data_IF_171604563296
#
_entry.id   IF_171604563296
#
_cell.length_a   1.000
_cell.length_b   1.000
_cell.length_c   1.000
_cell.angle_alpha   90.00
_cell.angle_beta   90.00
_cell.angle_gamma   90.00
#
_symmetry.space_group_name_H-M   'P 1'
#
loop_
_entity.id
_entity.type
_entity.pdbx_description
1 polymer ?
#
# COMPACT_ATOMS: atom_id res chain seq x y z
N UNK A 1 -14.94 13.80 -10.72
CA UNK A 1 -15.06 15.30 -10.71
C UNK A 1 -15.94 15.87 -10.46
N UNK A 2 -17.15 16.11 -10.59
CA UNK A 2 -18.19 16.68 -10.59
C UNK A 2 -17.90 17.16 -8.85
N UNK A 3 -18.39 15.93 -8.16
CA UNK A 3 -18.65 15.81 -6.72
C UNK A 3 -17.60 16.89 -5.87
N UNK A 4 -16.14 17.28 -6.31
CA UNK A 4 -15.52 18.17 -5.85
C UNK A 4 -14.90 18.90 -6.55
N UNK A 5 -15.91 19.67 -8.12
CA UNK A 5 -15.74 20.86 -8.52
C UNK A 5 -15.58 20.89 -10.04
N UNK A 6 -14.94 19.67 -9.90
CA UNK A 6 -13.64 19.31 -11.85
C UNK A 6 -15.33 19.33 -12.64
N UNK A 7 -14.85 19.62 -14.02
CA UNK A 7 -15.76 19.45 -14.79
C UNK A 7 -15.43 18.37 -16.17
N UNK A 8 -16.33 17.13 -15.73
CA UNK A 8 -16.00 15.94 -16.41
C UNK A 8 -15.49 15.78 -17.58
N UNK A 9 -15.90 16.54 -18.22
CA UNK A 9 -15.82 16.77 -19.66
C UNK A 9 -14.56 17.33 -20.70
N UNK A 10 -13.72 17.93 -19.86
CA UNK A 10 -12.50 18.90 -19.90
C UNK A 10 -11.46 18.83 -18.99
N UNK A 11 -11.71 17.45 -17.87
CA UNK A 11 -10.81 16.95 -17.10
C UNK A 11 -11.01 15.76 -17.20
N UNK A 12 -10.12 14.11 -17.43
CA UNK A 12 -10.20 13.67 -17.19
C UNK A 12 -9.04 13.06 -16.08
N UNK A 13 -9.15 11.93 -15.55
CA UNK A 13 -7.83 11.14 -14.69
C UNK A 13 -8.47 9.81 -14.24
N UNK A 14 -6.76 9.27 -13.55
CA UNK A 14 -6.74 7.90 -13.21
C UNK A 14 -6.30 7.88 -11.55
N UNK A 15 -6.79 6.50 -11.07
CA UNK A 15 -6.34 6.79 -9.43
C UNK A 15 -5.91 5.20 -9.52
N UNK A 16 -4.63 5.18 -8.61
CA UNK A 16 -4.89 3.39 -7.95
C UNK A 16 -4.46 3.66 -6.54
N UNK A 17 -4.17 2.44 -6.31
CA UNK A 17 -4.34 2.04 -5.23
C UNK A 17 -2.99 0.75 -4.66
N UNK A 18 -2.46 0.99 -3.72
CA UNK A 18 -1.52 -0.05 -3.34
C UNK A 18 -1.10 -0.26 -1.56
N UNK A 19 -1.16 -1.43 -1.15
CA UNK A 19 -0.79 -1.70 0.08
C UNK A 19 0.68 -1.64 0.26
N UNK A 20 1.42 -1.11 1.27
CA UNK A 20 2.56 -1.11 1.24
C UNK A 20 3.25 -2.29 2.16
N UNK A 21 2.33 -2.93 2.66
CA UNK A 21 2.34 -4.20 3.39
C UNK A 21 2.22 -6.04 2.38
N UNK A 22 1.92 -5.39 1.42
CA UNK A 22 1.86 -6.32 0.03
C UNK A 22 2.61 -6.39 -0.30
N UNK A 23 3.08 -5.31 -0.81
CA UNK A 23 4.60 -5.30 -2.02
C UNK A 23 5.36 -6.01 -0.74
N UNK A 24 5.37 -5.24 0.57
CA UNK A 24 6.50 -5.91 0.97
C UNK A 24 6.72 -7.64 1.42
N UNK A 25 5.31 -7.89 1.69
CA UNK A 25 5.52 -9.22 1.71
C UNK A 25 5.89 -10.40 0.44
N UNK A 26 5.64 -9.78 -0.70
CA UNK A 26 5.78 -10.17 -2.17
C UNK A 26 7.15 -10.02 -2.27
N UNK A 27 7.86 -9.00 -2.38
CA UNK A 27 9.48 -8.57 -2.24
C UNK A 27 10.38 -8.98 -1.19
N UNK A 28 9.85 -9.67 0.07
CA UNK A 28 10.62 -10.10 0.79
C UNK A 28 10.29 -11.29 1.27
N UNK A 29 9.16 -12.45 0.11
CA UNK A 29 8.85 -13.92 0.88
C UNK A 29 7.81 -13.84 1.93
N UNK A 30 7.61 -12.60 3.00
CA UNK A 30 7.00 -12.73 4.32
C UNK A 30 5.60 -13.35 4.21
N UNK A 31 5.38 -14.43 5.07
CA UNK A 31 4.20 -15.18 4.56
C UNK A 31 2.78 -14.72 5.81
N UNK A 32 3.51 -13.85 6.77
CA UNK A 32 2.48 -13.46 7.47
C UNK A 32 2.44 -11.74 8.08
N UNK A 33 1.32 -10.87 7.83
CA UNK A 33 1.18 -9.84 7.74
C UNK A 33 1.67 -9.23 9.39
N UNK A 34 1.06 -9.87 10.15
CA UNK A 34 1.18 -9.97 11.51
C UNK A 34 2.67 -10.07 12.21
N UNK A 35 3.58 -10.04 11.16
CA UNK A 35 5.02 -9.73 11.57
C UNK A 35 5.33 -8.12 11.84
N UNK A 36 4.69 -7.62 11.03
CA UNK A 36 4.94 -6.03 10.90
C UNK A 36 4.41 -5.46 12.16
N UNK A 37 3.58 -6.04 13.03
CA UNK A 37 2.06 -5.16 14.03
C UNK A 37 3.01 -6.10 15.05
N UNK A 38 4.01 -7.28 15.22
CA UNK A 38 4.27 -7.80 16.58
C UNK A 38 5.45 -7.43 17.40
N UNK A 39 6.01 -6.29 16.56
CA UNK A 39 7.30 -5.60 16.88
C UNK A 39 8.65 -6.41 17.62
N UNK A 40 8.78 -7.75 17.00
CA UNK A 40 9.74 -8.87 17.23
C UNK A 40 11.01 -7.79 16.90
N UNK A 41 12.08 -8.17 17.63
CA UNK A 41 13.02 -7.58 17.17
C UNK A 41 14.06 -8.63 15.88
N UNK A 42 13.56 -9.86 16.22
CA UNK A 42 14.09 -10.70 15.05
C UNK A 42 13.60 -11.01 13.99
N UNK A 43 12.48 -10.06 13.86
CA UNK A 43 12.23 -9.87 12.40
C UNK A 43 12.77 -8.89 12.28
N UNK A 44 12.28 -7.71 12.89
CA UNK A 44 13.57 -6.54 12.61
C UNK A 44 14.30 -6.23 11.62
N UNK A 45 15.35 -7.37 12.58
CA UNK A 45 16.60 -7.65 11.84
C UNK A 45 17.18 -8.29 10.53
N UNK A 46 16.19 -9.03 10.17
CA UNK A 46 16.67 -9.26 8.67
C UNK A 46 16.28 -8.39 7.75
N UNK A 47 16.13 -7.17 7.83
CA UNK A 47 16.25 -6.15 6.52
C UNK A 47 17.43 -5.07 7.30
#
# INVERSE_FOLDING_TARGET
FENVGYDPETVTGFAFGLGVERIAMLRHGIDDIRLFYGGDLRFLRQF
#
